data_IF_944741801624
#
_entry.id   IF_944741801624
#
_cell.length_a   1.000
_cell.length_b   1.000
_cell.length_c   1.000
_cell.angle_alpha   90.00
_cell.angle_beta   90.00
_cell.angle_gamma   90.00
#
_symmetry.space_group_name_H-M   'P 1'
#
loop_
_entity.id
_entity.type
_entity.pdbx_description
1 polymer ?
#
# COMPACT_ATOMS: atom_id res chain seq x y z
N UNK A 1 1.98 -10.45 10.19
CA UNK A 1 2.71 -10.81 9.28
C UNK A 1 2.98 -9.47 7.99
N UNK A 2 4.36 -8.99 7.91
CA UNK A 2 4.27 -7.79 7.01
C UNK A 2 4.36 -7.90 5.80
N UNK A 3 3.50 -7.40 4.60
CA UNK A 3 3.08 -6.71 3.48
C UNK A 3 3.32 -5.62 2.75
N UNK A 4 4.06 -5.43 1.75
CA UNK A 4 4.46 -4.07 1.10
C UNK A 4 3.29 -4.05 -0.05
N UNK A 5 2.70 -3.15 -0.08
CA UNK A 5 1.70 -3.14 -1.20
C UNK A 5 2.19 -1.48 -2.12
N UNK A 6 2.61 -1.77 -3.38
CA UNK A 6 3.01 -0.45 -4.31
C UNK A 6 1.97 -0.60 -4.79
N UNK A 7 0.92 0.96 -5.20
CA UNK A 7 0.18 1.22 -6.11
C UNK A 7 1.04 2.44 -7.01
N UNK A 8 0.09 2.20 -8.33
CA UNK A 8 0.62 2.87 -9.82
C UNK A 8 -0.65 3.27 -10.10
N UNK A 9 -0.70 4.94 -10.43
CA UNK A 9 -1.55 5.85 -11.40
C UNK A 9 -1.22 5.27 -12.88
N UNK A 10 -1.59 4.45 -13.83
CA UNK A 10 -1.01 4.99 -15.14
C UNK A 10 -1.77 6.12 -15.56
N UNK A 11 -1.13 7.28 -15.80
CA UNK A 11 -1.01 8.57 -16.48
C UNK A 11 -1.43 8.46 -18.02
N UNK A 12 -1.69 7.04 -18.67
CA UNK A 12 -1.75 6.66 -19.89
C UNK A 12 -3.14 6.10 -20.11
N UNK A 13 -3.74 5.57 -19.15
CA UNK A 13 -5.29 4.94 -19.47
C UNK A 13 -6.10 5.73 -18.62
N UNK A 14 -6.12 6.86 -18.31
CA UNK A 14 -7.36 7.62 -17.49
C UNK A 14 -7.68 8.92 -18.13
N UNK A 15 -8.54 9.37 -18.56
CA UNK A 15 -9.03 10.39 -18.83
C UNK A 15 -9.36 11.33 -17.41
N UNK A 16 -9.30 12.35 -17.61
CA UNK A 16 -8.63 13.71 -16.67
C UNK A 16 -9.94 13.34 -15.61
N UNK A 17 -11.34 12.85 -15.36
CA UNK A 17 -11.70 12.85 -14.91
C UNK A 17 -11.56 11.59 -14.27
N UNK A 18 -11.29 10.58 -14.86
CA UNK A 18 -11.27 8.82 -14.17
C UNK A 18 -10.07 9.12 -13.47
N UNK A 19 -8.92 10.23 -13.45
CA UNK A 19 -7.94 10.62 -12.80
C UNK A 19 -8.13 10.97 -11.28
N UNK A 20 -9.08 12.16 -11.38
CA UNK A 20 -9.97 12.65 -10.32
C UNK A 20 -10.42 11.47 -9.31
N UNK A 21 -11.43 10.86 -9.96
CA UNK A 21 -12.12 9.96 -9.33
C UNK A 21 -10.90 9.18 -8.42
N UNK A 22 -10.03 8.02 -9.18
CA UNK A 22 -8.88 7.03 -9.25
C UNK A 22 -8.30 7.72 -7.87
N UNK A 23 -7.66 9.22 -7.51
CA UNK A 23 -7.51 10.07 -6.54
C UNK A 23 -8.15 10.11 -5.37
N UNK A 24 -9.59 10.47 -5.47
CA UNK A 24 -10.42 10.18 -4.45
C UNK A 24 -10.74 8.99 -3.63
N UNK A 25 -10.97 7.90 -5.01
CA UNK A 25 -11.12 6.29 -4.44
C UNK A 25 -9.84 5.98 -3.53
N UNK A 26 -8.50 6.61 -4.02
CA UNK A 26 -7.32 5.95 -3.29
C UNK A 26 -7.26 6.49 -1.85
N UNK A 27 -7.82 8.07 -1.79
CA UNK A 27 -7.55 8.74 -0.55
C UNK A 27 -8.40 8.58 0.37
N UNK A 28 -9.54 7.93 -0.17
CA UNK A 28 -10.56 7.13 1.09
C UNK A 28 -9.91 5.80 1.41
N UNK A 29 -9.26 4.84 0.72
CA UNK A 29 -8.49 3.48 1.08
C UNK A 29 -7.10 3.88 1.63
N UNK A 30 -6.70 5.00 1.78
CA UNK A 30 -5.45 5.43 2.32
C UNK A 30 -5.69 5.63 3.76
N UNK A 31 -7.19 6.45 4.10
CA UNK A 31 -8.06 6.41 5.14
C UNK A 31 -8.45 5.40 6.07
N UNK A 32 -8.83 4.50 5.56
CA UNK A 32 -9.19 3.36 5.71
C UNK A 32 -7.84 2.42 6.46
N UNK A 33 -6.89 2.29 5.51
CA UNK A 33 -5.43 1.49 5.97
C UNK A 33 -5.23 2.24 6.99
N UNK A 34 -4.97 3.24 7.04
CA UNK A 34 -4.83 4.34 8.70
C UNK A 34 -5.18 4.30 9.93
N UNK A 35 -6.59 3.81 9.55
CA UNK A 35 -7.72 3.81 10.84
C UNK A 35 -7.55 2.62 11.06
N UNK A 36 -6.94 1.77 10.32
CA UNK A 36 -6.81 0.10 10.61
C UNK A 36 -6.14 -0.38 11.79
N UNK A 37 -5.13 0.54 12.05
CA UNK A 37 -4.00 0.38 12.95
C UNK A 37 -3.08 -0.69 12.16
N UNK A 38 -3.37 -1.30 11.31
CA UNK A 38 -2.21 -2.10 10.45
C UNK A 38 -1.29 -1.83 9.25
N UNK A 39 -0.97 -0.16 10.05
CA UNK A 39 -0.39 0.32 8.61
C UNK A 39 0.85 0.59 9.41
N UNK A 40 1.78 -0.37 9.17
CA UNK A 40 3.35 0.30 9.24
C UNK A 40 4.25 1.22 8.95
N UNK A 41 4.32 1.52 7.60
CA UNK A 41 4.36 2.39 6.81
C UNK A 41 3.68 2.98 5.53
N UNK A 42 3.87 4.42 4.79
CA UNK A 42 3.67 4.71 3.83
C UNK A 42 3.74 6.15 2.92
N UNK A 43 3.76 5.99 2.07
CA UNK A 43 4.28 7.18 1.44
C UNK A 43 3.82 7.05 -0.20
N UNK A 44 4.68 8.24 -0.66
CA UNK A 44 4.16 8.48 -2.00
C UNK A 44 5.81 8.41 -2.83
N UNK A 45 5.73 7.65 -4.35
CA UNK A 45 6.98 7.81 -4.88
C UNK A 45 7.24 8.70 -5.55
N UNK A 46 8.43 9.20 -5.45
CA UNK A 46 9.20 10.77 -6.28
C UNK A 46 9.26 10.88 -7.88
N UNK A 47 8.79 9.46 -8.17
CA UNK A 47 9.30 9.40 -9.79
C UNK A 47 7.72 8.63 -10.64
N UNK A 48 6.58 8.38 -9.83
CA UNK A 48 5.71 7.95 -10.37
C UNK A 48 3.93 8.68 -9.54
N UNK A 49 3.20 8.88 -10.04
CA UNK A 49 1.88 8.97 -9.79
C UNK A 49 1.66 8.07 -9.20
N UNK A 50 1.75 8.09 -7.21
CA UNK A 50 1.22 6.36 -6.56
C UNK A 50 2.15 6.48 -5.50
N UNK A 51 1.97 5.52 -4.80
CA UNK A 51 2.50 5.14 -3.38
C UNK A 51 2.70 3.73 -3.19
N UNK A 52 3.04 3.37 -1.82
CA UNK A 52 3.58 2.47 -0.91
C UNK A 52 2.61 2.28 0.46
N UNK A 53 2.40 1.35 0.82
CA UNK A 53 2.25 0.86 2.12
C UNK A 53 2.77 -0.53 2.73
N UNK A 54 3.43 -0.70 3.98
CA UNK A 54 3.72 -1.78 4.55
C UNK A 54 2.35 -1.49 5.71
N UNK A 55 2.08 -2.94 5.80
CA UNK A 55 0.85 -3.24 6.62
C UNK A 55 0.95 -4.48 7.30
N UNK A 56 0.81 -4.53 8.60
CA UNK A 56 1.41 -6.12 9.38
C UNK A 56 -0.20 -6.76 10.00
N UNK A 57 -0.42 -7.82 9.00
CA UNK A 57 -2.05 -8.53 8.79
C UNK A 57 -1.19 -9.43 9.70
N UNK A 58 -2.69 -10.33 9.97
CA UNK A 58 -2.29 -11.67 10.59
C UNK A 58 -2.29 -12.70 9.40
N UNK A 59 -3.53 -12.44 8.33
CA UNK A 59 -3.29 -13.93 7.55
C UNK A 59 -3.87 -12.86 6.52
N UNK A 60 -4.26 -13.98 5.14
CA UNK A 60 -4.59 -13.46 4.03
C UNK A 60 -6.33 -12.56 3.81
N UNK A 61 -6.97 -12.82 4.87
CA UNK A 61 -8.38 -12.30 4.69
C UNK A 61 -8.31 -10.92 5.82
N UNK A 62 -7.72 -11.00 6.59
CA UNK A 62 -7.01 -9.42 7.10
C UNK A 62 -6.58 -8.58 5.85
N UNK A 63 -5.58 -9.29 5.01
CA UNK A 63 -5.55 -8.50 4.32
C UNK A 63 -6.47 -8.50 2.99
N UNK A 64 -7.49 -9.08 3.12
CA UNK A 64 -8.59 -8.82 1.83
C UNK A 64 -9.35 -7.64 2.70
N UNK A 65 -9.41 -7.80 3.75
CA UNK A 65 -10.35 -6.82 4.41
C UNK A 65 -9.66 -5.67 4.30
N UNK A 66 -8.70 -4.91 3.92
CA UNK A 66 -8.00 -3.99 4.04
C UNK A 66 -8.16 -3.51 2.78
N UNK A 67 -8.44 -3.94 1.58
CA UNK A 67 -8.80 -3.82 0.18
C UNK A 67 -9.92 -3.76 -0.27
N UNK A 68 -10.21 -2.90 -0.56
CA UNK A 68 -11.63 -2.43 -1.21
C UNK A 68 -11.25 -3.54 -2.70
N UNK A 69 -12.02 -3.82 -3.63
CA UNK A 69 -12.50 -4.30 -4.59
C UNK A 69 -12.22 -2.88 -6.32
N UNK A 70 -13.14 -2.09 -5.73
CA UNK A 70 -12.80 -1.00 -6.71
C UNK A 70 -11.32 -0.12 -6.61
N UNK A 71 -10.10 -0.15 -5.99
CA UNK A 71 -8.97 0.30 -5.96
C UNK A 71 -8.41 -0.21 -7.74
N UNK A 72 -8.44 -1.83 -7.50
CA UNK A 72 -7.94 -2.33 -8.34
C UNK A 72 -8.19 -2.62 -10.20
N UNK A 73 -9.50 -1.48 -10.21
CA UNK A 73 -9.94 -1.20 -11.20
C UNK A 73 -9.20 -0.24 -12.73
N UNK A 74 -8.51 0.80 -11.73
CA UNK A 74 -7.62 2.09 -12.09
C UNK A 74 -6.66 2.29 -11.96
N UNK A 75 -5.62 1.20 -11.03
CA UNK A 75 -4.19 0.96 -10.62
C UNK A 75 -4.08 -0.02 -11.25
N UNK A 76 -2.50 -0.06 -11.06
CA UNK A 76 -1.59 -0.95 -11.13
C UNK A 76 -0.98 -1.01 -9.51
N UNK A 77 -1.54 -2.56 -9.25
CA UNK A 77 -1.26 -3.19 -7.42
C UNK A 77 -0.04 -3.66 -7.99
N UNK A 78 0.85 -4.23 -6.95
CA UNK A 78 1.85 -5.06 -6.84
C UNK A 78 1.63 -4.99 -5.47
N UNK A 79 2.09 -6.80 -4.87
CA UNK A 79 1.73 -7.14 -3.68
C UNK A 79 2.90 -7.97 -3.05
N UNK A 80 3.71 -7.94 -2.32
CA UNK A 80 4.92 -8.36 -1.99
C UNK A 80 5.48 -8.43 -0.33
N UNK A 81 5.59 -9.92 -0.11
CA UNK A 81 5.67 -10.47 1.26
C UNK A 81 7.28 -9.79 1.90
N UNK A 82 7.40 -9.25 3.40
CA UNK A 82 8.25 -8.61 3.72
C UNK A 82 8.70 -9.85 4.73
N UNK A 83 10.02 -10.26 4.35
CA UNK A 83 10.67 -11.33 4.69
C UNK A 83 11.78 -10.84 5.76
N UNK A 84 11.35 -10.70 6.85
CA UNK A 84 12.52 -10.45 7.77
C UNK A 84 14.03 -11.10 7.98
N UNK A 85 15.09 -10.21 7.42
CA UNK A 85 16.04 -10.72 7.44
C UNK A 85 16.58 -10.88 8.81
N UNK A 86 16.73 -12.46 9.07
CA UNK A 86 16.61 -12.97 9.95
C UNK A 86 18.38 -12.30 10.97
N UNK A 87 18.12 -11.51 11.94
CA UNK A 87 19.62 -11.20 12.32
C UNK A 87 19.26 -10.65 13.90
N UNK A 88 19.65 -11.54 14.75
CA UNK A 88 20.42 -11.49 16.23
C UNK A 88 21.58 -9.76 15.76
N UNK A 89 20.73 -8.63 15.72
CA UNK A 89 22.35 -7.86 15.65
C UNK A 89 22.21 -7.39 16.80
N UNK A 90 22.65 -7.98 18.31
CA UNK A 90 23.04 -8.00 19.20
C UNK A 90 23.99 -6.66 19.00
N UNK A 91 23.25 -5.52 20.25
CA UNK A 91 23.71 -4.84 20.55
C UNK A 91 25.37 -4.12 20.79
N UNK A 92 25.72 -4.37 19.82
CA UNK A 92 27.65 -3.96 20.64
C UNK A 92 27.77 -2.40 21.25
N UNK A 93 26.98 -2.92 22.50
CA UNK A 93 27.26 -1.88 23.52
C UNK A 93 28.95 -0.99 23.02
N UNK A 94 28.25 0.55 23.13
CA UNK A 94 29.58 1.00 23.22
C UNK A 94 30.18 1.26 25.16
#
# INVERSE_FOLDING_TARGET
MQIFIKIEIPQNMLKEDEVLRAQDEFGKQFKHIVSSGKMVMGGAFADTDGGFFIVDVEDTDDLADLFIPSLFTNVLTETHFIVPLGGNMGRVGN
#
